data_IF_871841591867
#
_entry.id   IF_871841591867
#
_cell.length_a   1.000
_cell.length_b   1.000
_cell.length_c   1.000
_cell.angle_alpha   90.00
_cell.angle_beta   90.00
_cell.angle_gamma   90.00
#
_symmetry.space_group_name_H-M   'P 1'
#
loop_
_entity.id
_entity.type
_entity.pdbx_description
1 polymer ?
#
# COMPACT_ATOMS: atom_id res chain seq x y z
N UNK A 1 -0.03 8.48 2.19
CA UNK A 1 -0.24 9.02 1.19
C UNK A 1 -1.20 8.59 0.54
N UNK A 2 -2.76 9.08 -0.34
CA UNK A 2 -2.99 8.22 -1.49
C UNK A 2 -2.77 8.58 -2.27
N UNK A 3 -2.55 7.37 -3.33
CA UNK A 3 -1.77 6.73 -4.24
C UNK A 3 -2.65 7.09 -5.52
N UNK A 4 -2.19 7.93 -6.53
CA UNK A 4 -2.94 8.02 -7.85
C UNK A 4 -3.53 6.82 -8.68
N UNK A 5 -4.25 6.27 -8.80
CA UNK A 5 -4.86 5.02 -9.09
C UNK A 5 -4.87 5.39 -10.95
N UNK A 6 -5.81 6.50 -10.88
CA UNK A 6 -6.10 6.98 -12.61
C UNK A 6 -6.81 8.40 -12.31
N UNK A 7 -6.36 8.98 -13.40
CA UNK A 7 -6.60 10.69 -13.61
C UNK A 7 -6.91 10.77 -15.39
N UNK A 8 -8.11 11.65 -15.33
CA UNK A 8 -8.67 11.88 -16.78
C UNK A 8 -7.30 12.18 -17.35
N UNK A 9 -6.72 11.94 -18.42
CA UNK A 9 -5.48 12.03 -19.59
C UNK A 9 -5.73 13.97 -19.92
N UNK A 10 -6.92 14.55 -19.90
CA UNK A 10 -7.09 15.75 -20.02
C UNK A 10 -8.34 15.85 -19.66
N UNK A 11 -8.68 17.45 -19.10
CA UNK A 11 -10.26 17.55 -19.09
C UNK A 11 -10.93 17.18 -20.38
N UNK A 12 -11.89 16.53 -19.74
CA UNK A 12 -13.21 16.19 -20.85
C UNK A 12 -14.25 17.54 -20.58
N UNK A 13 -15.06 17.03 -22.08
CA UNK A 13 -15.68 18.40 -22.14
C UNK A 13 -17.11 17.48 -21.77
N UNK A 14 -17.97 18.19 -20.48
CA UNK A 14 -19.44 17.49 -20.02
C UNK A 14 -20.51 18.70 -20.46
N UNK A 15 -21.36 17.86 -21.03
CA UNK A 15 -22.50 18.16 -20.93
C UNK A 15 -23.95 17.94 -19.89
N UNK A 16 -25.18 18.24 -20.94
CA UNK A 16 -26.37 17.72 -20.25
C UNK A 16 -26.82 16.34 -19.74
N UNK A 17 -25.93 15.25 -20.78
CA UNK A 17 -25.53 14.39 -20.88
C UNK A 17 -24.77 13.46 -19.68
N UNK A 18 -24.84 12.30 -19.25
CA UNK A 18 -23.50 11.73 -18.41
C UNK A 18 -22.72 11.26 -19.26
N UNK A 19 -21.40 11.63 -19.04
CA UNK A 19 -20.45 11.52 -19.37
C UNK A 19 -19.47 11.01 -18.27
N UNK A 20 -18.99 10.29 -19.66
CA UNK A 20 -17.59 9.05 -18.62
C UNK A 20 -16.15 9.97 -18.38
N UNK A 21 -15.72 10.19 -17.21
CA UNK A 21 -14.80 11.11 -16.65
C UNK A 21 -13.34 10.03 -16.72
N UNK A 22 -14.03 8.72 -15.99
CA UNK A 22 -12.91 7.61 -15.75
C UNK A 22 -13.89 6.61 -15.97
N UNK A 23 -12.44 5.91 -17.09
CA UNK A 23 -13.66 4.05 -17.31
C UNK A 23 -13.43 3.43 -16.28
N UNK A 24 -13.59 1.99 -16.81
CA UNK A 24 -13.14 1.33 -15.48
C UNK A 24 -11.92 1.17 -15.10
N UNK A 25 -11.84 1.52 -14.06
CA UNK A 25 -10.26 1.53 -13.49
C UNK A 25 -10.53 -0.11 -12.24
N UNK A 26 -9.39 -0.92 -12.57
CA UNK A 26 -9.50 -2.29 -11.21
C UNK A 26 -8.68 -1.40 -9.85
N UNK A 27 -10.04 -1.91 -8.97
CA UNK A 27 -9.49 -1.48 -7.79
C UNK A 27 -9.80 -2.72 -6.89
N UNK A 28 -9.78 -4.10 -7.20
CA UNK A 28 -9.51 -5.00 -6.36
C UNK A 28 -8.32 -5.23 -4.98
N UNK A 29 -7.18 -4.82 -5.53
CA UNK A 29 -6.29 -4.31 -4.24
C UNK A 29 -6.45 -3.14 -3.56
N UNK A 30 -7.31 -2.20 -3.38
CA UNK A 30 -7.58 -1.39 -2.74
C UNK A 30 -8.64 -1.78 -1.94
N UNK A 31 -7.99 -1.20 -0.72
CA UNK A 31 -8.91 -1.06 1.06
C UNK A 31 -10.30 0.09 0.91
N UNK A 32 -9.46 0.83 -0.10
CA UNK A 32 -10.76 1.94 -0.28
C UNK A 32 -9.80 2.96 -0.62
N UNK A 33 -10.98 4.26 -1.40
CA UNK A 33 -10.77 5.27 -2.41
C UNK A 33 -11.12 6.66 -2.25
N UNK A 34 -10.45 7.55 -2.66
CA UNK A 34 -11.08 8.70 -2.59
C UNK A 34 -11.41 9.08 -4.18
N UNK A 35 -12.74 9.38 -4.89
CA UNK A 35 -12.70 10.30 -5.70
C UNK A 35 -12.62 11.79 -5.75
N UNK A 36 -12.00 12.20 -6.35
CA UNK A 36 -11.67 14.17 -6.49
C UNK A 36 -12.41 14.15 -8.36
N UNK A 37 -13.35 14.72 -8.31
CA UNK A 37 -14.17 15.43 -9.41
C UNK A 37 -14.04 16.94 -9.12
N UNK A 38 -12.77 17.22 -10.42
CA UNK A 38 -12.43 18.99 -10.38
C UNK A 38 -13.24 19.02 -11.87
N UNK A 39 -14.13 20.43 -11.39
CA UNK A 39 -15.03 21.15 -12.38
C UNK A 39 -13.40 21.95 -13.36
N UNK A 40 -12.88 22.35 -14.10
CA UNK A 40 -11.60 22.93 -14.81
C UNK A 40 -12.46 24.43 -14.91
N UNK A 41 -13.46 24.21 -15.47
CA UNK A 41 -14.51 25.41 -16.52
C UNK A 41 -13.83 25.40 -17.54
N UNK A 42 -14.79 25.96 -18.54
CA UNK A 42 -14.71 26.17 -20.04
C UNK A 42 -15.97 26.24 -20.69
N UNK A 43 -16.19 26.20 -22.25
CA UNK A 43 -17.34 26.96 -22.12
C UNK A 43 -18.22 27.97 -21.72
N UNK A 44 -19.91 27.24 -21.55
CA UNK A 44 -20.73 28.47 -20.50
C UNK A 44 -20.33 28.29 -19.12
N UNK A 45 -19.18 27.50 -18.46
CA UNK A 45 -18.60 27.36 -17.27
C UNK A 45 -19.69 27.10 -16.25
N UNK A 46 -20.85 26.42 -16.34
CA UNK A 46 -21.64 25.68 -15.69
C UNK A 46 -21.36 24.68 -14.69
N UNK A 47 -21.62 24.90 -13.40
CA UNK A 47 -21.63 23.98 -12.09
C UNK A 47 -21.90 22.93 -12.85
N UNK A 48 -21.19 21.61 -12.68
CA UNK A 48 -21.39 19.87 -12.51
C UNK A 48 -22.45 19.76 -11.65
N UNK A 49 -23.70 19.17 -12.22
CA UNK A 49 -24.93 18.95 -11.41
C UNK A 49 -25.23 17.71 -10.74
N UNK A 50 -24.53 16.66 -11.40
CA UNK A 50 -24.47 15.06 -10.77
C UNK A 50 -23.42 14.74 -11.26
N UNK A 51 -22.78 13.62 -10.03
CA UNK A 51 -21.67 12.27 -10.75
C UNK A 51 -22.01 11.66 -10.03
N UNK A 52 -21.77 10.45 -11.09
CA UNK A 52 -22.32 8.92 -10.52
C UNK A 52 -21.16 7.88 -10.64
N UNK A 53 -21.29 7.20 -9.67
CA UNK A 53 -20.10 6.65 -9.53
C UNK A 53 -20.89 4.81 -9.61
N UNK A 54 -20.33 4.39 -10.88
CA UNK A 54 -20.59 3.15 -11.03
C UNK A 54 -19.72 2.06 -10.77
N UNK A 55 -20.27 1.19 -10.32
CA UNK A 55 -19.44 -0.73 -9.75
C UNK A 55 -19.32 -1.96 -10.39
N UNK A 56 -18.41 -2.81 -11.13
CA UNK A 56 -18.66 -3.66 -11.46
C UNK A 56 -17.64 -4.86 -10.90
N UNK A 57 -18.35 -6.14 -10.79
CA UNK A 57 -17.53 -7.46 -10.43
C UNK A 57 -16.30 -7.62 -11.77
N UNK A 58 -17.14 -7.42 -12.81
CA UNK A 58 -16.18 -7.79 -14.75
C UNK A 58 -15.82 -6.78 -15.18
N UNK A 59 -15.70 -6.08 -14.84
CA UNK A 59 -14.93 -4.87 -15.68
C UNK A 59 -15.95 -4.18 -16.37
N UNK A 60 -17.49 -4.14 -16.15
CA UNK A 60 -18.48 -3.24 -16.88
C UNK A 60 -19.30 -4.66 -17.53
N UNK A 61 -19.25 -5.97 -17.58
CA UNK A 61 -20.09 -6.83 -17.86
C UNK A 61 -21.61 -6.87 -17.17
N UNK A 62 -21.23 -6.86 -15.68
CA UNK A 62 -22.04 -6.62 -14.85
C UNK A 62 -21.96 -5.05 -14.24
N UNK A 63 -23.02 -4.11 -14.52
CA UNK A 63 -22.98 -3.42 -13.72
C UNK A 63 -23.95 -2.73 -13.04
N UNK A 64 -23.53 -2.07 -11.50
CA UNK A 64 -23.97 -1.22 -10.56
C UNK A 64 -23.92 0.18 -10.62
N UNK A 65 -25.31 0.84 -11.21
CA UNK A 65 -25.01 2.32 -11.75
C UNK A 65 -25.54 2.82 -10.56
N UNK A 66 -24.44 4.10 -10.22
CA UNK A 66 -24.70 4.95 -8.86
C UNK A 66 -24.74 4.54 -7.93
N UNK A 67 -23.92 3.78 -7.11
CA UNK A 67 -23.78 2.98 -5.50
C UNK A 67 -23.37 4.20 -4.65
N UNK A 68 -23.09 4.83 -4.94
CA UNK A 68 -22.93 6.28 -3.98
C UNK A 68 -23.34 7.53 -4.53
N UNK A 69 -24.61 7.45 -4.41
CA UNK A 69 -25.67 9.26 -4.67
C UNK A 69 -25.15 9.95 -3.76
N UNK A 70 -25.23 11.25 -4.39
CA UNK A 70 -24.65 12.34 -3.95
C UNK A 70 -23.05 12.34 -3.20
N UNK A 71 -22.54 11.55 -3.61
CA UNK A 71 -21.04 11.66 -3.25
C UNK A 71 -20.26 11.42 -4.36
N UNK A 72 -19.13 12.09 -4.85
CA UNK A 72 -18.72 13.18 -4.41
C UNK A 72 -19.83 14.45 -3.90
N UNK A 73 -20.02 15.43 -3.33
CA UNK A 73 -20.96 16.27 -3.11
C UNK A 73 -20.73 17.40 -4.42
N UNK A 74 -22.12 17.34 -4.81
CA UNK A 74 -22.57 18.11 -6.37
C UNK A 74 -23.23 19.32 -5.65
N UNK A 75 -23.59 20.25 -6.22
CA UNK A 75 -23.01 20.92 -7.65
C UNK A 75 -21.26 21.30 -6.93
N UNK A 76 -20.87 21.09 -8.28
CA UNK A 76 -19.55 21.17 -8.21
C UNK A 76 -19.45 22.55 -8.93
N UNK A 77 -18.93 23.80 -8.47
CA UNK A 77 -18.90 24.94 -8.88
C UNK A 77 -17.80 25.35 -9.73
N UNK A 78 -17.51 26.02 -11.06
CA UNK A 78 -16.86 26.18 -11.80
C UNK A 78 -15.20 26.44 -11.03
N UNK A 79 -14.01 25.59 -11.32
CA UNK A 79 -13.04 26.04 -10.87
C UNK A 79 -12.76 25.83 -9.54
N UNK A 80 -13.60 24.55 -8.91
CA UNK A 80 -13.46 23.97 -7.71
C UNK A 80 -13.44 22.52 -7.89
N UNK A 81 -13.08 21.73 -6.80
CA UNK A 81 -13.29 20.47 -6.90
C UNK A 81 -14.25 19.99 -5.63
N UNK A 82 -14.89 18.47 -5.79
CA UNK A 82 -15.34 17.74 -4.78
C UNK A 82 -14.66 16.45 -4.51
N UNK A 83 -14.73 15.59 -3.69
CA UNK A 83 -14.04 14.63 -3.42
C UNK A 83 -15.17 13.83 -2.67
N UNK A 84 -15.14 12.51 -2.54
CA UNK A 84 -15.66 11.39 -1.89
C UNK A 84 -14.94 10.40 -1.70
N UNK A 85 -14.59 10.12 -0.05
CA UNK A 85 -14.20 8.66 -0.03
C UNK A 85 -14.79 7.46 0.08
N UNK A 86 -14.46 6.45 -0.34
CA UNK A 86 -15.27 5.31 -0.48
C UNK A 86 -14.78 3.82 0.25
N UNK A 87 -15.15 2.77 0.78
CA UNK A 87 -14.94 1.92 0.96
C UNK A 87 -15.74 0.29 -0.13
N UNK A 88 -15.29 0.16 -0.85
CA UNK A 88 -15.93 -0.35 -1.64
C UNK A 88 -15.32 -2.09 -1.86
N UNK A 89 -16.09 -2.91 -2.16
CA UNK A 89 -15.55 -4.52 -2.41
C UNK A 89 -15.74 -5.09 -3.83
N UNK A 90 -16.26 -3.95 -4.41
CA UNK A 90 -16.18 -4.15 -6.42
C UNK A 90 -14.55 -4.14 -6.66
N UNK A 91 -14.75 -5.24 -7.79
CA UNK A 91 -13.60 -5.23 -8.86
C UNK A 91 -13.28 -3.66 -9.13
N UNK A 92 -14.37 -3.18 -9.76
CA UNK A 92 -13.81 -2.10 -10.89
C UNK A 92 -14.76 -0.78 -10.54
N UNK A 93 -14.35 0.20 -11.02
CA UNK A 93 -14.80 1.37 -10.58
C UNK A 93 -15.14 2.25 -11.74
N UNK A 94 -15.89 2.89 -12.66
CA UNK A 94 -16.49 4.05 -13.31
C UNK A 94 -16.59 5.14 -12.58
N UNK A 95 -16.35 6.57 -13.32
CA UNK A 95 -16.59 7.54 -12.57
C UNK A 95 -17.36 8.64 -14.04
N UNK A 96 -18.46 9.15 -13.89
CA UNK A 96 -19.15 9.96 -14.60
C UNK A 96 -19.95 11.22 -14.19
N UNK A 97 -19.99 12.32 -15.24
CA UNK A 97 -20.42 13.56 -14.46
C UNK A 97 -21.58 13.97 -15.86
N UNK A 98 -22.62 14.59 -15.48
CA UNK A 98 -22.83 15.64 -16.38
C UNK A 98 -22.99 17.42 -15.43
N UNK A 99 -23.51 18.09 -16.36
CA UNK A 99 -23.63 19.71 -16.38
C UNK A 99 -24.96 19.72 -15.84
N UNK A 100 -25.86 21.24 -15.25
CA UNK A 100 -27.53 21.48 -15.54
C UNK A 100 -27.57 21.42 -17.12
N UNK A 101 -28.79 21.31 -17.44
CA UNK A 101 -29.42 21.65 -18.82
C UNK A 101 -28.90 22.77 -19.55
N UNK A 102 -27.99 22.57 -20.64
CA UNK A 102 -27.73 23.90 -21.69
C UNK A 102 -26.51 24.38 -21.05
N UNK A 103 -26.05 23.91 -20.18
CA UNK A 103 -24.25 24.06 -20.25
C UNK A 103 -22.90 23.10 -20.38
N UNK A 104 -21.99 23.39 -21.14
CA UNK A 104 -20.70 23.00 -21.43
C UNK A 104 -19.40 23.29 -20.24
N UNK A 105 -19.34 22.85 -19.73
CA UNK A 105 -17.87 22.54 -18.71
C UNK A 105 -17.09 21.55 -18.87
N UNK A 106 -15.89 21.51 -18.65
CA UNK A 106 -14.82 20.84 -18.75
C UNK A 106 -13.99 20.29 -17.45
N UNK A 107 -14.27 18.85 -17.33
CA UNK A 107 -13.92 18.35 -15.74
C UNK A 107 -12.94 17.26 -15.87
N UNK A 108 -12.18 17.03 -14.63
CA UNK A 108 -11.70 16.07 -14.83
C UNK A 108 -11.40 15.29 -13.24
N UNK A 109 -11.40 13.93 -13.24
CA UNK A 109 -11.64 12.90 -12.10
C UNK A 109 -10.30 12.42 -11.71
N UNK A 110 -9.66 12.23 -10.28
CA UNK A 110 -8.83 11.73 -10.19
C UNK A 110 -9.55 10.81 -8.88
N UNK A 111 -8.66 9.23 -9.49
CA UNK A 111 -8.99 7.99 -8.63
C UNK A 111 -7.66 7.92 -7.65
N UNK A 112 -8.35 8.04 -6.32
CA UNK A 112 -6.81 7.73 -5.34
C UNK A 112 -7.11 7.29 -4.29
N UNK A 113 -5.99 5.93 -4.50
CA UNK A 113 -6.26 4.79 -3.95
C UNK A 113 -5.82 5.48 -2.23
N UNK A 114 -6.54 5.07 -1.14
CA UNK A 114 -6.25 5.09 0.30
C UNK A 114 -5.38 3.66 0.12
N UNK A 115 -3.29 4.37 -0.25
CA UNK A 115 -2.79 3.41 -0.23
C UNK A 115 -3.37 2.03 0.71
N UNK A 116 -3.97 1.10 0.74
CA UNK A 116 -4.05 -0.10 1.23
C UNK A 116 -2.40 -0.27 1.92
N UNK A 117 -2.17 0.26 3.10
CA UNK A 117 -0.62 -0.34 3.48
C UNK A 117 -0.68 -1.63 3.43
N UNK A 118 0.42 -1.82 2.28
CA UNK A 118 0.82 -3.37 2.16
C UNK A 118 0.38 -4.34 3.47
N UNK A 119 -0.05 -5.47 2.72
CA UNK A 119 -0.77 -6.33 4.26
C UNK A 119 0.35 -7.69 3.98
N UNK A 120 0.27 -8.05 4.88
CA UNK A 120 1.63 -9.50 4.83
C UNK A 120 0.44 -10.74 4.60
N UNK A 121 -0.69 -10.67 5.37
CA UNK A 121 -1.94 -11.58 4.95
C UNK A 121 -3.19 -10.96 4.90
N UNK A 122 -4.31 -11.52 4.47
CA UNK A 122 -5.53 -10.69 4.47
C UNK A 122 -6.54 -11.03 4.77
N UNK A 123 -7.70 -9.95 5.02
CA UNK A 123 -8.81 -10.32 6.04
C UNK A 123 -9.53 -11.75 5.61
N UNK A 124 -9.53 -11.96 4.63
CA UNK A 124 -9.87 -13.43 3.98
C UNK A 124 -9.75 -14.47 4.47
N UNK A 125 -8.02 -14.58 4.35
CA UNK A 125 -7.26 -15.95 4.93
C UNK A 125 -7.08 -15.78 6.71
N UNK A 126 -7.31 -14.80 6.94
CA UNK A 126 -7.59 -14.80 8.51
C UNK A 126 -8.87 -15.47 9.11
N UNK A 127 -10.01 -14.83 8.30
CA UNK A 127 -11.77 -15.22 8.87
C UNK A 127 -11.33 -16.92 7.82
N UNK A 128 -11.01 -17.70 6.91
CA UNK A 128 -10.99 -18.55 6.40
C UNK A 128 -10.65 -19.77 7.74
N UNK A 129 -9.43 -19.27 8.50
CA UNK A 129 -8.56 -20.03 8.92
C UNK A 129 -9.59 -20.09 10.56
N UNK A 130 -10.33 -19.10 10.65
CA UNK A 130 -10.93 -18.79 11.91
C UNK A 130 -12.69 -19.64 11.90
N UNK A 131 -12.93 -19.73 10.28
CA UNK A 131 -14.30 -20.25 9.98
C UNK A 131 -15.39 -19.78 10.34
N UNK A 132 -15.06 -17.97 10.60
CA UNK A 132 -15.96 -16.76 10.23
C UNK A 132 -16.63 -16.76 8.53
N UNK A 133 -17.24 -16.42 8.94
CA UNK A 133 -18.32 -15.72 7.84
C UNK A 133 -19.30 -14.33 8.41
N UNK A 134 -19.58 -13.78 7.29
CA UNK A 134 -19.82 -12.20 7.66
C UNK A 134 -18.99 -11.02 7.96
N UNK A 135 -19.77 -9.88 8.40
CA UNK A 135 -18.50 -8.56 8.48
C UNK A 135 -17.99 -8.03 9.51
N UNK A 136 -19.01 -8.73 10.89
CA UNK A 136 -18.97 -8.46 12.33
C UNK A 136 -18.22 -8.26 12.68
N UNK A 137 -16.84 -8.94 12.53
CA UNK A 137 -15.52 -8.37 13.38
C UNK A 137 -14.42 -8.65 12.17
N UNK A 138 -14.92 -7.73 10.68
CA UNK A 138 -13.66 -7.93 10.35
C UNK A 138 -12.93 -6.49 10.41
N UNK A 139 -13.62 -5.54 11.09
CA UNK A 139 -12.59 -4.00 11.36
C UNK A 139 -12.05 -4.61 12.51
N UNK A 140 -12.61 -5.32 13.34
CA UNK A 140 -11.73 -5.84 14.28
C UNK A 140 -10.04 -6.70 14.06
N UNK A 141 -10.17 -7.45 12.99
CA UNK A 141 -9.24 -8.50 11.86
C UNK A 141 -8.30 -7.48 11.72
N UNK A 142 -8.90 -6.73 10.76
CA UNK A 142 -7.64 -5.79 9.67
C UNK A 142 -7.26 -4.46 10.77
N UNK A 143 -7.63 -4.40 12.24
CA UNK A 143 -6.50 -3.91 13.07
C UNK A 143 -5.81 -4.94 13.72
N UNK A 144 -5.88 -5.54 13.88
CA UNK A 144 -5.05 -6.96 14.53
C UNK A 144 -4.04 -6.81 12.98
N UNK A 145 -4.49 -7.39 11.66
CA UNK A 145 -3.28 -7.32 10.76
C UNK A 145 -2.60 -5.85 10.56
N UNK A 146 -2.84 -4.76 10.35
CA UNK A 146 -2.52 -3.66 10.37
C UNK A 146 -1.57 -3.30 11.24
N UNK A 147 -1.55 -4.27 13.06
CA UNK A 147 -0.59 -3.73 13.75
C UNK A 147 0.47 -4.67 13.71
N UNK A 148 0.19 -5.99 12.88
CA UNK A 148 1.46 -7.31 12.89
C UNK A 148 2.20 -6.49 11.75
N UNK A 149 1.43 -6.20 10.86
CA UNK A 149 3.04 -5.45 9.67
C UNK A 149 3.89 -4.96 10.29
N UNK A 150 3.51 -4.32 10.99
CA UNK A 150 4.51 -3.16 11.93
C UNK A 150 5.42 -4.11 13.12
N UNK A 151 4.83 -4.98 13.61
CA UNK A 151 5.24 -5.31 14.45
C UNK A 151 6.28 -6.62 13.73
N UNK A 152 6.27 -7.51 13.09
CA UNK A 152 6.62 -8.02 12.23
C UNK A 152 8.07 -7.19 10.85
N UNK A 153 7.66 -5.98 11.16
CA UNK A 153 9.19 -5.31 10.34
C UNK A 153 10.03 -5.02 11.44
N UNK A 154 9.36 -4.78 12.77
CA UNK A 154 10.44 -4.15 13.77
C UNK A 154 11.19 -5.20 14.28
N UNK A 155 10.28 -6.56 14.35
CA UNK A 155 11.70 -7.86 14.77
C UNK A 155 12.33 -8.43 13.53
N UNK A 156 11.82 -8.16 12.15
CA UNK A 156 12.83 -8.55 11.45
C UNK A 156 13.98 -7.60 10.69
N UNK A 157 14.33 -5.96 11.60
CA UNK A 157 14.61 -5.07 11.62
C UNK A 157 14.86 -4.50 9.89
N UNK A 158 13.42 -5.05 9.30
CA UNK A 158 13.62 -4.29 8.20
C UNK A 158 12.61 -4.12 7.60
N UNK A 159 11.66 -3.51 6.17
CA UNK A 159 10.98 -3.32 5.75
C UNK A 159 10.47 -4.64 4.78
N UNK A 160 9.17 -5.06 4.71
CA UNK A 160 9.18 -6.32 4.14
C UNK A 160 8.31 -5.95 3.07
N UNK A 161 7.71 -4.93 2.93
CA UNK A 161 6.40 -5.11 2.15
C UNK A 161 6.93 -3.83 0.98
N UNK A 162 6.79 -3.94 -0.32
CA UNK A 162 7.00 -3.25 -1.33
C UNK A 162 6.10 -1.76 -1.34
N UNK A 163 6.50 -0.71 -1.89
CA UNK A 163 5.69 0.84 -1.74
C UNK A 163 5.66 0.92 -3.47
N UNK A 164 4.79 1.40 -3.64
CA UNK A 164 4.12 1.51 -4.96
C UNK A 164 5.21 3.02 -6.00
N UNK A 165 5.15 3.15 -4.50
CA UNK A 165 6.46 4.42 -5.29
C UNK A 165 7.80 4.19 -5.19
N UNK A 166 8.75 4.80 -5.54
CA UNK A 166 10.29 4.74 -5.18
C UNK A 166 10.69 5.90 -4.10
N UNK A 167 11.44 4.70 -3.29
CA UNK A 167 11.38 5.42 -2.02
C UNK A 167 12.84 6.02 -1.61
N UNK A 168 13.27 6.99 -1.49
CA UNK A 168 14.49 7.95 -1.27
C UNK A 168 14.82 7.77 0.18
N UNK A 169 16.03 6.82 0.37
CA UNK A 169 16.77 6.53 1.53
C UNK A 169 18.17 7.11 1.72
N UNK A 170 19.01 6.85 2.66
CA UNK A 170 19.41 8.10 3.54
C UNK A 170 20.64 7.00 4.08
N UNK A 171 21.89 6.34 4.11
CA UNK A 171 22.85 5.45 4.49
C UNK A 171 24.30 5.82 5.01
N UNK A 172 24.60 5.46 5.89
CA UNK A 172 25.80 5.39 6.32
C UNK A 172 26.87 4.35 5.57
N UNK A 173 27.78 4.83 5.04
CA UNK A 173 28.54 3.32 4.31
C UNK A 173 29.83 2.71 5.56
N UNK A 174 30.07 1.61 5.42
CA UNK A 174 30.71 0.68 6.28
C UNK A 174 31.95 -0.05 5.54
N UNK A 175 32.73 0.19 5.43
CA UNK A 175 33.32 -0.42 4.07
C UNK A 175 32.75 -0.98 3.03
N UNK A 176 32.52 -2.16 2.31
CA UNK A 176 32.87 -2.77 0.68
C UNK A 176 30.98 -2.75 0.56
N UNK A 177 30.45 -3.16 1.43
CA UNK A 177 28.78 -3.56 1.78
C UNK A 177 28.21 -2.85 2.15
N UNK A 178 26.40 -2.80 1.53
CA UNK A 178 26.26 -1.63 2.48
C UNK A 178 24.69 -2.24 1.84
N UNK A 179 23.68 -2.80 3.01
CA UNK A 179 22.52 -3.47 3.82
C UNK A 179 21.63 -2.24 3.22
N UNK A 180 20.73 -2.61 2.31
CA UNK A 180 19.26 -1.91 1.99
C UNK A 180 18.35 -1.96 3.06
N UNK A 181 17.42 -1.83 3.79
CA UNK A 181 16.14 -1.86 4.65
C UNK A 181 15.27 -2.62 3.85
N UNK A 182 14.65 -2.13 2.65
CA UNK A 182 14.03 -2.86 2.00
C UNK A 182 14.45 -4.44 0.89
N UNK A 183 14.27 -5.26 0.77
CA UNK A 183 14.58 -6.24 0.32
C UNK A 183 13.40 -7.26 -0.49
N UNK A 184 13.41 -8.26 -0.82
CA UNK A 184 14.52 -8.26 -2.12
C UNK A 184 13.82 -6.69 -3.14
N UNK A 185 15.47 -6.40 -3.76
CA UNK A 185 14.77 -5.15 -4.40
C UNK A 185 14.47 -5.44 -5.69
N UNK A 186 13.39 -4.46 -6.15
CA UNK A 186 12.34 -4.44 -7.36
C UNK A 186 14.01 -3.72 -8.75
N UNK A 187 13.82 -2.44 -8.14
CA UNK A 187 14.64 -1.45 -9.04
C UNK A 187 15.30 -0.60 -8.03
N UNK A 188 16.40 -0.09 -8.93
CA UNK A 188 17.66 0.96 -8.34
C UNK A 188 17.56 2.24 -9.29
N UNK A 189 16.79 2.98 -8.75
CA UNK A 189 16.63 4.36 -9.52
C UNK A 189 17.71 5.09 -9.72
N UNK A 190 18.29 5.28 -8.20
CA UNK A 190 19.80 6.38 -8.31
C UNK A 190 20.21 6.15 -6.92
N UNK A 191 22.31 5.81 -7.22
CA UNK A 191 22.69 5.32 -5.74
C UNK A 191 23.55 6.51 -6.09
N UNK A 192 23.42 8.02 -5.59
CA UNK A 192 24.46 8.74 -4.97
C UNK A 192 24.94 8.74 -3.83
N UNK A 193 26.61 9.38 -3.39
CA UNK A 193 27.34 9.46 -2.38
C UNK A 193 27.69 10.97 -2.55
N UNK A 194 27.57 11.73 -1.06
CA UNK A 194 27.80 13.19 -1.08
C UNK A 194 28.71 13.36 0.66
N UNK A 195 29.62 14.06 0.07
CA UNK A 195 30.37 14.05 1.58
C UNK A 195 30.18 15.17 2.18
N UNK A 196 29.42 16.22 1.65
CA UNK A 196 28.88 17.60 1.71
C UNK A 196 27.67 17.74 2.18
N UNK A 197 26.67 16.45 1.36
CA UNK A 197 25.35 15.92 1.54
C UNK A 197 24.78 16.50 0.46
N UNK A 198 25.00 17.30 -0.73
CA UNK A 198 24.46 18.39 -1.44
C UNK A 198 24.56 16.71 -2.82
N UNK A 199 23.20 16.16 -2.58
CA UNK A 199 22.94 15.18 -3.66
C UNK A 199 22.73 15.43 -5.06
N UNK A 200 22.48 17.08 -5.25
CA UNK A 200 21.76 17.38 -6.15
C UNK A 200 23.08 17.91 -7.50
N UNK A 201 23.80 18.23 -6.93
CA UNK A 201 25.15 18.19 -8.01
C UNK A 201 25.95 16.67 -7.53
N UNK A 202 25.49 16.08 -6.46
CA UNK A 202 26.30 14.73 -7.21
C UNK A 202 25.92 13.75 -7.77
N UNK A 203 27.48 13.17 -8.94
CA UNK A 203 26.99 12.24 -9.65
C UNK A 203 26.32 10.69 -9.54
N UNK A 204 25.37 10.58 -10.13
CA UNK A 204 25.10 8.51 -9.40
C UNK A 204 25.95 8.08 -10.01
N UNK A 205 25.78 7.05 -9.59
CA UNK A 205 26.93 5.78 -9.67
C UNK A 205 26.40 4.62 -10.54
N UNK A 206 27.33 4.15 -11.57
CA UNK A 206 26.59 3.20 -12.33
C UNK A 206 26.64 1.60 -11.56
N UNK A 207 25.55 0.86 -12.14
CA UNK A 207 25.51 0.02 -12.01
C UNK A 207 26.30 -0.98 -12.45
N UNK A 208 26.86 -2.06 -12.00
CA UNK A 208 27.89 -3.25 -12.31
C UNK A 208 29.42 -2.48 -12.91
N UNK A 209 29.46 -0.95 -12.69
CA UNK A 209 30.80 -0.31 -13.14
C UNK A 209 31.32 0.26 -11.29
N UNK A 210 30.81 0.75 -10.78
CA UNK A 210 30.71 1.51 -9.48
C UNK A 210 30.36 0.39 -8.45
N UNK A 211 29.28 -0.32 -8.15
CA UNK A 211 28.46 -1.38 -7.21
C UNK A 211 27.76 -2.30 -8.13
N UNK A 212 27.21 -3.43 -7.47
CA UNK A 212 26.82 -4.38 -7.53
C UNK A 212 25.55 -4.87 -6.56
N UNK A 213 24.81 -5.22 -7.27
CA UNK A 213 23.34 -5.57 -6.62
C UNK A 213 23.26 -6.71 -6.22
N UNK A 214 22.81 -7.54 -5.08
CA UNK A 214 22.42 -8.75 -4.55
C UNK A 214 20.87 -8.69 -4.39
N UNK A 215 20.25 -8.50 -5.31
CA UNK A 215 18.87 -8.34 -5.39
C UNK A 215 17.87 -8.96 -3.93
N UNK A 216 18.27 -10.51 -3.85
CA UNK A 216 17.73 -10.72 -2.67
C UNK A 216 17.60 -10.73 -1.51
N UNK A 217 19.00 -10.21 -1.61
CA UNK A 217 19.60 -9.75 0.25
C UNK A 217 19.29 -8.03 0.22
N UNK A 218 19.33 -7.26 -0.75
CA UNK A 218 19.34 -6.13 -1.00
C UNK A 218 21.08 -5.21 -0.76
N UNK A 219 21.78 -6.51 -1.05
CA UNK A 219 23.28 -6.05 -0.47
C UNK A 219 23.54 -5.13 -1.77
N UNK A 220 24.51 -3.89 -1.62
CA UNK A 220 25.20 -3.40 -2.65
C UNK A 220 26.65 -3.38 -2.17
N UNK A 221 26.95 -4.16 -2.96
CA UNK A 221 28.96 -3.98 -3.16
C UNK A 221 29.88 -3.04 -3.74
N UNK A 222 30.27 -2.23 -3.30
CA UNK A 222 31.28 -1.28 -3.70
C UNK A 222 32.37 -1.69 -4.86
N UNK A 223 32.52 -1.46 -5.96
CA UNK A 223 33.43 -2.28 -7.02
C UNK A 223 34.62 -0.96 -6.86
N UNK A 224 35.67 -1.63 -6.09
CA UNK A 224 37.58 -1.05 -6.51
C UNK A 224 36.94 -0.12 -5.60
N UNK A 225 36.31 -0.07 -4.45
CA UNK A 225 36.22 1.65 -3.82
C UNK A 225 35.27 0.95 -2.37
N UNK A 226 35.43 1.79 -1.41
CA UNK A 226 34.82 1.89 -0.24
C UNK A 226 33.66 2.40 -0.38
N UNK A 227 32.47 2.59 0.78
CA UNK A 227 31.14 3.52 0.62
C UNK A 227 31.65 4.14 2.00
N UNK A 228 31.02 5.55 1.87
CA UNK A 228 32.21 6.87 2.83
C UNK A 228 31.32 6.16 3.84
N UNK A 229 32.30 6.46 5.06
CA UNK A 229 31.71 6.66 6.45
C UNK A 229 31.40 8.28 6.80
N UNK A 230 30.62 8.68 5.87
CA UNK A 230 30.06 9.87 6.70
C UNK A 230 28.53 9.70 6.67
N UNK A 231 28.50 10.28 7.89
CA UNK A 231 26.58 9.90 8.49
C UNK A 231 25.62 10.68 7.13
N UNK A 232 24.77 9.12 6.90
CA UNK A 232 23.90 9.35 5.72
C UNK A 232 24.35 10.21 4.48
N UNK A 233 25.82 10.02 4.17
CA UNK A 233 26.62 10.23 2.92
C UNK A 233 25.84 9.74 1.98
N UNK A 234 24.84 8.60 1.74
CA UNK A 234 24.90 7.78 0.59
C UNK A 234 23.17 7.94 0.45
N UNK A 235 22.86 8.30 -0.79
CA UNK A 235 21.48 8.85 -1.12
C UNK A 235 21.10 7.38 -1.92
N UNK A 236 19.97 6.72 -1.95
CA UNK A 236 19.58 5.30 -2.40
C UNK A 236 17.97 6.11 -3.04
N UNK A 237 17.60 5.87 -4.33
CA UNK A 237 16.18 6.27 -4.87
C UNK A 237 16.21 4.41 -5.29
N UNK A 238 15.12 3.75 -4.94
CA UNK A 238 14.58 2.29 -4.67
C UNK A 238 13.32 1.72 -4.44
N UNK A 239 12.88 0.77 -5.10
CA UNK A 239 11.81 0.24 -4.88
C UNK A 239 12.32 -1.32 -4.58
N UNK A 240 11.89 -2.27 -3.32
CA UNK A 240 11.79 -3.12 -2.69
C UNK A 240 11.00 -3.62 -2.03
N UNK A 241 11.26 -5.17 -1.61
CA UNK A 241 10.00 -5.48 -0.68
C UNK A 241 9.23 -6.79 -1.61
N UNK A 242 8.50 -7.33 -0.57
CA UNK A 242 7.36 -8.21 -1.01
C UNK A 242 6.30 -7.75 -1.36
N UNK A 243 5.25 -8.08 -2.60
CA UNK A 243 4.18 -7.42 -2.80
C UNK A 243 2.84 -7.80 -1.74
N UNK A 244 1.98 -7.08 -1.49
CA UNK A 244 1.14 -7.45 -0.56
C UNK A 244 0.11 -9.11 -0.63
N UNK A 245 -0.22 -9.54 -0.13
CA UNK A 245 -0.83 -11.02 0.11
C UNK A 245 -2.04 -10.58 -0.76
N UNK A 246 -2.37 -11.51 -1.17
CA UNK A 246 -3.64 -11.54 -2.32
C UNK A 246 -3.01 -10.69 -3.46
N UNK A 247 -2.10 -9.78 -4.01
CA UNK A 247 -1.61 -9.44 -5.18
C UNK A 247 -1.04 -10.25 -5.82
N UNK A 248 -1.52 -10.03 -7.06
CA UNK A 248 -0.21 -10.68 -8.43
C UNK A 248 0.60 -9.76 -8.35
N UNK A 249 2.30 -10.52 -7.78
CA UNK A 249 3.55 -9.87 -8.74
C UNK A 249 3.46 -9.05 -9.69
N UNK A 250 4.17 -7.37 -9.94
CA UNK A 250 4.33 -6.72 -11.28
C UNK A 250 5.16 -7.23 -12.01
N UNK A 251 5.99 -6.86 -13.18
CA UNK A 251 6.89 -7.09 -13.55
C UNK A 251 8.38 -6.68 -12.75
N UNK A 252 9.12 -7.67 -12.55
CA UNK A 252 10.51 -7.41 -11.64
C UNK A 252 10.02 -7.56 -10.04
N UNK A 253 8.62 -7.18 -9.46
CA UNK A 253 8.33 -8.17 -7.95
C UNK A 253 8.13 -9.36 -7.94
N UNK A 254 8.24 -8.95 -6.46
CA UNK A 254 8.72 -10.34 -5.47
C UNK A 254 7.00 -11.13 -4.61
N UNK A 255 6.40 -12.11 -4.80
CA UNK A 255 5.48 -12.43 -4.33
C UNK A 255 5.68 -12.51 -2.89
N UNK A 256 4.72 -12.32 -1.94
CA UNK A 256 4.63 -12.89 -0.82
C UNK A 256 4.98 -14.10 -0.25
N UNK A 257 5.88 -14.47 0.18
CA UNK A 257 6.11 -15.50 0.95
C UNK A 257 5.26 -16.73 1.94
N UNK A 258 5.04 -17.92 1.23
CA UNK A 258 3.46 -18.63 1.87
C UNK A 258 4.08 -18.89 3.15
N UNK A 259 5.43 -19.03 4.00
CA UNK A 259 5.69 -19.46 5.55
C UNK A 259 5.71 -17.52 6.02
N UNK A 260 5.72 -17.09 5.56
CA UNK A 260 5.82 -15.63 5.93
C UNK A 260 4.19 -14.97 6.07
N UNK A 261 3.40 -15.48 5.31
CA UNK A 261 1.94 -15.46 4.91
C UNK A 261 1.36 -16.26 5.95
N UNK A 262 1.53 -17.32 6.16
CA UNK A 262 1.34 -18.29 6.70
C UNK A 262 1.76 -17.96 8.70
N UNK A 263 2.72 -17.44 9.00
CA UNK A 263 2.96 -16.68 10.43
C UNK A 263 2.27 -16.02 10.72
N UNK A 264 1.48 -14.86 9.37
CA UNK A 264 1.18 -13.30 10.01
C UNK A 264 -0.21 -14.21 10.16
N UNK A 265 -0.90 -15.02 9.48
CA UNK A 265 -2.64 -15.52 9.76
C UNK A 265 -2.58 -16.42 11.22
N UNK A 266 -1.53 -16.98 11.32
CA UNK A 266 -1.06 -17.73 13.00
C UNK A 266 -0.86 -16.55 14.07
N UNK A 267 -0.67 -15.97 14.27
CA UNK A 267 -0.60 -14.59 14.67
C UNK A 267 -1.65 -13.84 14.87
N UNK A 268 -2.30 -13.21 13.50
CA UNK A 268 -3.63 -12.91 13.86
C UNK A 268 -4.89 -13.68 14.42
N UNK A 269 -4.65 -14.49 13.94
CA UNK A 269 -5.86 -15.28 14.46
C UNK A 269 -5.24 -16.05 16.39
N UNK A 270 -4.44 -16.07 16.96
CA UNK A 270 -4.02 -15.84 17.67
C UNK A 270 -4.92 -14.49 18.42
N UNK A 271 -4.16 -13.77 18.27
CA UNK A 271 -4.82 -11.99 19.17
C UNK A 271 -6.19 -12.28 18.60
N UNK A 272 -6.79 -12.96 18.13
CA UNK A 272 -8.05 -12.26 17.52
C UNK A 272 -8.71 -13.43 18.75
N UNK A 273 -8.38 -14.84 18.55
CA UNK A 273 -9.04 -15.59 19.75
C UNK A 273 -8.64 -15.28 21.30
N UNK A 274 -7.86 -14.17 21.66
CA UNK A 274 -7.60 -13.59 23.19
C UNK A 274 -7.65 -11.87 22.87
N UNK A 275 -8.28 -11.82 22.38
CA UNK A 275 -8.84 -10.41 22.59
C UNK A 275 -9.77 -10.31 24.10
N UNK A 276 -10.39 -11.06 24.50
CA UNK A 276 -11.31 -10.84 25.71
C UNK A 276 -10.28 -11.50 26.53
N UNK A 277 -9.23 -11.67 26.71
CA UNK A 277 -8.29 -12.46 27.68
C UNK A 277 -7.21 -10.79 28.16
N UNK A 278 -7.02 -10.05 27.36
CA UNK A 278 -6.67 -8.74 27.70
C UNK A 278 -5.95 -8.48 29.58
N UNK A 279 -4.97 -8.57 29.34
CA UNK A 279 -4.93 -8.24 31.02
C UNK A 279 -4.77 -9.65 32.16
N UNK A 280 -5.00 -10.73 31.72
CA UNK A 280 -4.44 -11.90 32.01
C UNK A 280 -3.75 -12.43 31.93
N UNK A 281 -2.36 -12.75 32.84
CA UNK A 281 -1.24 -13.54 32.62
C UNK A 281 -1.12 -14.59 33.23
N UNK A 282 -2.39 -15.36 33.54
CA UNK A 282 -2.48 -16.79 33.61
C UNK A 282 -3.66 -16.83 34.78
N UNK A 283 -4.72 -18.10 34.45
CA UNK A 283 -5.78 -18.71 35.17
C UNK A 283 -5.02 -19.77 36.04
N UNK A 284 -5.62 -19.67 37.56
CA UNK A 284 -4.98 -21.12 38.02
C UNK A 284 -6.37 -21.66 38.52
N UNK A 285 -6.31 -23.03 38.12
CA UNK A 285 -7.53 -24.03 38.67
C UNK A 285 -6.95 -24.92 39.68
N UNK A 286 -8.24 -25.17 40.16
CA UNK A 286 -8.11 -26.47 41.80
C UNK A 286 -7.09 -27.34 40.74
N UNK A 287 -5.31 -27.48 40.74
CA UNK A 287 -5.01 -29.02 40.63
C UNK A 287 -3.63 -28.44 39.08
N UNK A 288 -3.87 -27.21 39.06
CA UNK A 288 -2.63 -27.00 38.08
C UNK A 288 -2.65 -25.39 37.71
N UNK A 289 -1.35 -24.76 37.45
CA UNK A 289 -1.45 -23.05 37.06
C UNK A 289 -1.00 -23.18 35.61
N UNK A 290 -1.66 -22.67 35.13
CA UNK A 290 -1.91 -22.95 33.37
C UNK A 290 -1.03 -21.14 32.50
N UNK A 291 0.44 -21.56 32.62
CA UNK A 291 0.80 -20.23 32.17
C UNK A 291 0.38 -19.65 30.27
N UNK A 292 -0.19 -18.93 30.13
CA UNK A 292 -0.21 -18.43 29.08
C UNK A 292 0.38 -17.33 28.25
N UNK A 293 0.97 -17.49 27.10
CA UNK A 293 1.48 -16.66 26.29
C UNK A 293 1.29 -15.14 26.74
N UNK A 294 1.99 -13.73 26.98
CA UNK A 294 1.07 -12.60 26.95
C UNK A 294 0.23 -12.55 25.21
N UNK A 295 -0.50 -11.88 25.43
CA UNK A 295 -1.16 -11.34 24.29
C UNK A 295 -0.28 -10.25 22.89
N UNK A 296 0.78 -10.05 24.03
CA UNK A 296 1.84 -9.15 23.51
C UNK A 296 3.03 -10.15 22.45
N UNK A 297 3.74 -11.26 23.17
CA UNK A 297 4.30 -11.84 22.37
C UNK A 297 4.05 -12.71 21.28
N UNK A 298 5.04 -13.01 20.01
CA UNK A 298 5.11 -13.53 18.86
C UNK A 298 5.01 -14.95 19.56
N UNK A 299 4.36 -15.32 18.44
CA UNK A 299 4.12 -17.19 19.08
C UNK A 299 5.61 -17.81 18.46
N UNK A 300 6.35 -19.10 19.50
CA UNK A 300 7.65 -19.47 19.22
C UNK A 300 7.82 -20.04 17.44
N UNK A 301 6.90 -20.50 17.00
CA UNK A 301 7.26 -20.75 15.71
C UNK A 301 7.01 -19.77 14.74
N UNK A 302 6.05 -18.58 14.55
CA UNK A 302 6.21 -17.17 13.69
C UNK A 302 7.65 -16.61 14.23
N UNK A 303 8.08 -16.18 15.60
CA UNK A 303 9.46 -16.34 16.03
C UNK A 303 10.50 -16.61 15.45
N UNK A 304 10.68 -18.40 14.66
CA UNK A 304 11.25 -18.88 14.10
C UNK A 304 11.46 -18.70 12.40
N UNK A 305 10.31 -18.32 12.07
CA UNK A 305 10.11 -18.07 10.71
C UNK A 305 10.58 -16.73 10.64
N UNK A 306 10.34 -15.79 11.49
CA UNK A 306 10.71 -14.46 11.25
C UNK A 306 12.62 -14.49 11.18
N UNK A 307 12.75 -15.18 11.86
CA UNK A 307 14.45 -15.35 12.29
C UNK A 307 14.92 -15.27 10.62
N UNK A 308 14.90 -15.99 9.83
CA UNK A 308 14.83 -16.46 8.71
C UNK A 308 15.11 -14.81 7.44
N UNK A 309 14.15 -14.26 8.03
CA UNK A 309 13.70 -13.03 7.36
C UNK A 309 14.55 -11.64 8.09
N UNK A 310 15.18 -12.08 8.97
CA UNK A 310 15.70 -10.72 10.08
C UNK A 310 16.90 -10.25 9.00
N UNK A 311 17.24 -8.80 9.17
CA UNK A 311 18.09 -8.00 8.59
C UNK A 311 19.60 -8.26 9.27
N UNK A 312 20.67 -9.20 8.76
CA UNK A 312 21.53 -9.24 9.66
C UNK A 312 22.18 -7.66 9.92
N UNK A 313 22.84 -7.43 11.21
CA UNK A 313 23.65 -6.29 11.49
C UNK A 313 25.07 -6.76 10.42
N UNK A 314 25.47 -5.79 10.05
CA UNK A 314 26.58 -5.69 9.64
C UNK A 314 27.73 -4.84 10.14
#
# INVERSE_FOLDING_TARGET
MAELLAKTSTAVAVDDDLTVLLDWVNIESVSGFTIVVENAGGGSANDISDVQIDTSPDGGVTVNTDQHPGVPAVPVASGKASQGTFTETAAFVRVRACCAAEGDTTAEAHLLADSAAGRICTLTDVKDRLGLSGTDHDQAIERIISGLDSIFESYAHRILLVNAAETTEYYTGLGVRLQLKRYPVVSITSVKQAYDYDFDSADALGADTDYRLITANGILYRINAFWPEVEQGIQIIYRGGYCSAGQAPGEGEFAMPADLREAAIEQACFLFKRRDDIGLSGVSAEGGSISKFSPMDLLPMVKKILDSYRRPQL
#
